data_IF_550402293093
#
_entry.id   IF_550402293093
#
_cell.length_a   1.000
_cell.length_b   1.000
_cell.length_c   1.000
_cell.angle_alpha   90.00
_cell.angle_beta   90.00
_cell.angle_gamma   90.00
#
_symmetry.space_group_name_H-M   'P 1'
#
loop_
_entity.id
_entity.type
_entity.pdbx_description
1 polymer ?
#
# COMPACT_ATOMS: atom_id res chain seq x y z
N UNK A 1 -24.91 5.68 56.97
CA UNK A 1 -25.52 6.89 56.47
C UNK A 1 -25.87 6.98 54.63
N UNK A 2 -26.41 5.91 54.23
CA UNK A 2 -27.53 6.12 53.16
C UNK A 2 -27.57 7.24 52.73
N UNK A 3 -27.76 7.57 51.30
CA UNK A 3 -29.26 7.60 50.37
C UNK A 3 -29.10 7.17 48.61
N UNK A 4 -29.67 6.53 48.83
CA UNK A 4 -29.89 5.74 47.45
C UNK A 4 -30.76 7.36 46.30
N UNK A 5 -30.67 7.45 45.52
CA UNK A 5 -31.56 8.14 44.35
C UNK A 5 -31.51 7.57 43.18
N UNK A 6 -32.60 6.21 42.63
CA UNK A 6 -33.09 6.40 41.80
C UNK A 6 -34.21 6.95 40.97
N UNK A 7 -34.01 7.34 40.03
CA UNK A 7 -35.02 8.07 38.85
C UNK A 7 -35.34 7.24 38.03
N UNK A 8 -36.41 6.97 37.65
CA UNK A 8 -37.46 6.31 36.52
C UNK A 8 -38.05 7.25 35.86
N UNK A 9 -37.59 7.41 34.27
CA UNK A 9 -38.74 8.01 33.78
C UNK A 9 -39.08 7.66 32.42
N UNK A 10 -40.01 6.74 32.30
CA UNK A 10 -41.13 6.26 30.83
C UNK A 10 -41.58 7.24 30.25
N UNK A 11 -41.28 7.18 28.80
CA UNK A 11 -42.16 7.97 28.05
C UNK A 11 -41.87 7.49 26.64
N UNK A 12 -42.83 6.45 26.03
CA UNK A 12 -43.78 6.62 25.27
C UNK A 12 -43.46 6.57 23.68
N UNK A 13 -43.46 5.52 23.02
CA UNK A 13 -44.08 4.87 21.70
C UNK A 13 -45.58 5.51 21.20
N UNK A 14 -44.69 6.65 20.18
CA UNK A 14 -45.82 6.76 19.10
C UNK A 14 -46.03 6.24 17.98
N UNK A 15 -46.46 5.02 17.61
CA UNK A 15 -46.73 4.68 16.23
C UNK A 15 -47.67 5.54 15.42
N UNK A 16 -47.64 5.69 14.33
CA UNK A 16 -48.82 6.68 13.13
C UNK A 16 -48.75 5.31 12.27
N UNK A 17 -49.53 5.03 12.08
CA UNK A 17 -50.37 4.61 10.61
C UNK A 17 -51.03 5.50 10.25
N UNK A 18 -50.36 5.53 8.56
CA UNK A 18 -51.28 6.06 7.64
C UNK A 18 -51.87 4.84 6.94
N UNK A 19 -53.35 5.18 6.56
CA UNK A 19 -54.25 4.43 5.48
C UNK A 19 -53.97 4.87 4.30
N UNK A 20 -53.76 4.50 3.47
CA UNK A 20 -53.97 5.00 2.11
C UNK A 20 -55.25 4.18 1.24
N UNK A 21 -56.44 5.33 1.01
CA UNK A 21 -57.37 4.54 0.47
C UNK A 21 -56.82 4.90 -1.17
N UNK A 22 -57.75 3.17 -2.20
CA UNK A 22 -57.53 3.03 -3.03
C UNK A 22 -58.96 3.62 -3.63
N UNK A 23 -59.15 4.28 -4.23
CA UNK A 23 -60.00 4.97 -5.46
C UNK A 23 -59.59 4.92 -6.78
N UNK A 24 -60.46 3.68 -7.56
CA UNK A 24 -59.93 3.25 -9.12
C UNK A 24 -61.04 4.77 -9.74
N UNK A 25 -60.38 4.78 -11.04
CA UNK A 25 -61.30 5.40 -12.19
C UNK A 25 -60.80 4.85 -13.48
N UNK A 26 -61.67 4.25 -13.56
CA UNK A 26 -61.49 3.93 -15.82
C UNK A 26 -61.95 4.79 -16.63
N UNK A 27 -60.97 4.77 -17.43
CA UNK A 27 -61.18 6.05 -18.73
C UNK A 27 -60.44 5.00 -19.95
N UNK A 28 -61.34 5.25 -20.72
CA UNK A 28 -60.92 4.96 -22.33
C UNK A 28 -59.95 5.85 -23.18
N UNK A 29 -59.21 4.65 -23.41
CA UNK A 29 -58.10 5.72 -24.57
C UNK A 29 -59.03 5.76 -26.05
N UNK A 30 -58.36 6.98 -26.70
CA UNK A 30 -57.30 7.09 -27.71
C UNK A 30 -56.28 8.14 -27.97
N UNK A 31 -55.14 7.68 -28.62
CA UNK A 31 -54.48 8.74 -29.55
C UNK A 31 -53.01 8.21 -29.36
N UNK A 32 -52.32 7.75 -30.53
CA UNK A 32 -51.22 7.72 -30.89
C UNK A 32 -50.74 9.22 -30.76
N UNK A 33 -49.17 9.33 -30.67
CA UNK A 33 -48.43 10.38 -30.33
C UNK A 33 -47.40 9.91 -30.85
N UNK A 34 -46.34 9.76 -31.66
CA UNK A 34 -45.14 9.14 -31.38
C UNK A 34 -43.97 10.08 -30.96
N UNK A 35 -43.07 9.74 -29.87
CA UNK A 35 -42.40 10.80 -29.70
C UNK A 35 -41.28 10.19 -29.64
N UNK A 36 -39.93 10.77 -30.62
CA UNK A 36 -38.80 10.24 -30.56
C UNK A 36 -38.35 9.39 -29.62
N UNK A 37 -37.63 8.47 -29.62
CA UNK A 37 -37.09 7.85 -28.89
C UNK A 37 -36.07 8.07 -28.22
N UNK A 38 -36.09 8.22 -26.86
CA UNK A 38 -35.33 7.84 -26.30
C UNK A 38 -34.30 7.12 -26.41
N UNK A 39 -33.15 6.80 -27.55
CA UNK A 39 -31.82 6.05 -27.07
C UNK A 39 -31.99 5.78 -25.54
N UNK A 40 -32.35 4.21 -24.64
CA UNK A 40 -31.49 4.02 -23.93
C UNK A 40 -30.29 3.82 -24.13
N UNK A 41 -29.56 4.39 -23.93
CA UNK A 41 -28.05 3.51 -24.26
C UNK A 41 -28.18 3.04 -22.66
N UNK A 42 -27.76 1.27 -22.90
CA UNK A 42 -27.71 0.28 -22.35
C UNK A 42 -26.65 0.60 -22.16
N UNK A 43 -25.88 0.91 -20.80
CA UNK A 43 -24.37 0.55 -20.08
C UNK A 43 -23.77 -0.49 -21.12
N UNK A 44 -22.57 0.21 -21.70
CA UNK A 44 -21.91 -1.24 -22.48
C UNK A 44 -21.29 -2.09 -21.53
N UNK A 45 -21.98 -3.75 -21.33
CA UNK A 45 -21.75 -4.50 -20.77
C UNK A 45 -20.15 -5.11 -20.96
N UNK A 46 -19.30 -4.79 -19.81
CA UNK A 46 -18.13 -4.62 -19.46
C UNK A 46 -17.30 -3.87 -19.05
N UNK A 47 -17.64 -2.58 -18.26
CA UNK A 47 -16.93 -2.29 -16.72
C UNK A 47 -16.34 -3.18 -16.09
N UNK A 48 -14.93 -3.60 -16.21
CA UNK A 48 -14.48 -5.37 -15.27
C UNK A 48 -14.17 -3.77 -13.91
N UNK A 49 -14.79 -4.40 -12.85
CA UNK A 49 -13.86 -4.43 -11.92
C UNK A 49 -11.82 -5.22 -11.52
N UNK A 50 -11.61 -4.22 -11.31
CA UNK A 50 -10.17 -4.88 -11.11
C UNK A 50 -9.73 -4.32 -9.39
N UNK A 51 -9.90 -5.20 -8.71
CA UNK A 51 -9.61 -5.68 -7.48
C UNK A 51 -8.11 -5.86 -7.05
N UNK A 52 -7.35 -4.31 -6.12
CA UNK A 52 -5.61 -4.87 -6.40
C UNK A 52 -5.73 -4.32 -4.87
N UNK A 53 -5.07 -5.65 -4.68
CA UNK A 53 -4.19 -5.27 -2.76
C UNK A 53 -2.46 -4.93 -3.09
N UNK A 54 -2.52 -3.77 -2.20
CA UNK A 54 -1.51 -2.88 -2.22
C UNK A 54 -1.25 -2.59 -0.37
N UNK A 55 -0.09 -1.73 -0.62
CA UNK A 55 0.21 -1.51 0.73
C UNK A 55 0.20 0.25 0.85
N UNK A 56 -0.20 0.61 1.95
CA UNK A 56 -0.46 1.46 2.70
C UNK A 56 0.85 2.67 2.66
N UNK A 57 2.20 2.10 2.42
CA UNK A 57 2.94 3.45 2.00
C UNK A 57 2.51 3.68 0.57
N UNK A 58 2.55 2.72 -0.27
CA UNK A 58 1.67 3.47 -1.83
C UNK A 58 0.90 4.56 -1.77
N UNK A 59 -0.17 3.59 -1.12
CA UNK A 59 -1.12 4.68 -0.49
C UNK A 59 -0.98 6.12 -0.24
N UNK A 60 -0.03 6.23 0.45
CA UNK A 60 0.02 7.32 1.41
C UNK A 60 0.88 8.22 0.82
N UNK A 61 1.42 7.84 -0.63
CA UNK A 61 2.37 8.69 -1.52
C UNK A 61 1.19 9.41 -2.50
N UNK A 62 -0.28 8.83 -2.64
CA UNK A 62 -1.10 9.01 -3.52
C UNK A 62 -0.94 8.95 -4.93
N UNK A 63 0.40 7.55 -5.23
CA UNK A 63 0.42 7.47 -6.76
C UNK A 63 -0.94 6.78 -7.11
N UNK A 64 -1.24 5.87 -6.17
CA UNK A 64 -2.94 5.05 -6.61
C UNK A 64 -3.74 5.80 -7.06
N UNK A 65 -4.10 7.08 -6.64
CA UNK A 65 -5.16 7.75 -7.19
C UNK A 65 -4.92 8.69 -8.53
N UNK A 66 -3.44 8.66 -8.84
CA UNK A 66 -3.15 8.86 -9.98
C UNK A 66 -2.99 8.13 -11.30
N UNK A 67 -2.79 6.95 -11.18
CA UNK A 67 -2.86 5.79 -11.55
C UNK A 67 -4.70 5.41 -12.25
N UNK A 68 -5.32 5.49 -10.99
CA UNK A 68 -6.88 5.40 -11.27
C UNK A 68 -7.42 6.11 -12.18
N UNK A 69 -6.99 7.16 -11.85
CA UNK A 69 -7.70 8.70 -12.67
C UNK A 69 -6.88 8.64 -14.00
N UNK A 70 -5.87 8.02 -14.75
CA UNK A 70 -5.41 8.08 -15.86
C UNK A 70 -6.05 7.00 -16.56
N UNK A 71 -5.87 5.68 -15.74
CA UNK A 71 -5.92 4.34 -16.22
C UNK A 71 -7.75 4.22 -16.68
N UNK A 72 -8.37 4.52 -15.70
CA UNK A 72 -10.10 4.38 -16.26
C UNK A 72 -10.23 5.69 -17.08
N UNK A 73 -9.41 6.76 -17.10
CA UNK A 73 -9.87 7.87 -18.02
C UNK A 73 -10.44 7.59 -19.35
N UNK A 74 -9.10 6.67 -19.70
CA UNK A 74 -8.80 5.84 -20.68
C UNK A 74 -9.77 4.34 -21.31
N UNK A 75 -9.70 3.54 -20.29
CA UNK A 75 -10.70 2.20 -19.97
C UNK A 75 -11.38 2.05 -19.61
N UNK A 76 -12.69 1.58 -19.98
CA UNK A 76 -13.79 1.16 -19.53
C UNK A 76 -13.63 -0.18 -18.11
N UNK A 77 -13.07 0.65 -16.74
CA UNK A 77 -12.96 -0.34 -15.51
C UNK A 77 -12.83 0.53 -15.01
N UNK A 78 -13.20 0.16 -13.23
CA UNK A 78 -12.87 0.61 -12.42
C UNK A 78 -11.99 -0.21 -11.27
N UNK A 79 -10.99 0.78 -10.94
CA UNK A 79 -9.72 0.06 -10.51
C UNK A 79 -10.10 0.00 -8.74
N UNK A 80 -10.40 -0.78 -7.69
CA UNK A 80 -10.73 -0.93 -6.60
C UNK A 80 -9.33 -1.26 -5.84
N UNK A 81 -8.82 -0.27 -5.07
CA UNK A 81 -7.43 -0.51 -4.37
C UNK A 81 -7.85 -0.60 -2.85
N UNK A 82 -7.43 -1.93 -2.13
CA UNK A 82 -6.91 -2.65 -0.94
C UNK A 82 -6.08 -2.15 -0.03
N UNK A 83 -5.42 -1.12 0.48
CA UNK A 83 -4.32 -0.49 0.93
C UNK A 83 -4.09 -1.38 2.09
N UNK A 84 -3.02 -2.05 2.43
CA UNK A 84 -2.92 -3.07 4.07
C UNK A 84 -0.92 -2.82 4.17
N UNK A 85 -0.94 -4.05 4.93
CA UNK A 85 0.75 -4.39 4.73
C UNK A 85 0.73 -5.39 3.60
N UNK A 86 2.24 -5.50 3.03
CA UNK A 86 2.77 -6.47 1.94
C UNK A 86 2.36 -8.02 2.05
N UNK A 87 2.34 -8.60 3.40
CA UNK A 87 2.01 -9.61 3.92
C UNK A 87 0.31 -10.08 4.04
N UNK A 88 -0.11 -8.84 4.57
CA UNK A 88 -1.87 -9.25 4.25
C UNK A 88 -2.09 -8.89 2.99
N UNK A 89 -1.69 -7.78 2.13
CA UNK A 89 -2.17 -7.91 0.65
C UNK A 89 -1.89 -9.06 -0.21
N UNK A 90 -1.21 -10.00 0.11
CA UNK A 90 -0.17 -11.20 -0.32
C UNK A 90 -1.15 -12.50 0.25
N UNK A 91 -1.87 -12.35 1.69
CA UNK A 91 -2.44 -13.31 1.69
C UNK A 91 -4.48 -13.02 1.41
N UNK A 92 -4.54 -11.85 1.16
CA UNK A 92 -5.81 -11.38 0.83
C UNK A 92 -5.68 -12.26 -1.24
N UNK A 93 -4.70 -11.90 -1.84
CA UNK A 93 -4.51 -12.89 -3.13
C UNK A 93 -4.60 -14.18 -2.86
N UNK A 94 -3.98 -15.06 -1.87
CA UNK A 94 -3.96 -16.34 -1.54
C UNK A 94 -5.35 -16.68 -1.44
N UNK A 95 -6.48 -16.06 -0.85
CA UNK A 95 -7.84 -16.72 -0.77
C UNK A 95 -8.98 -16.09 -2.13
N UNK A 96 -7.76 -15.49 -2.79
CA UNK A 96 -8.51 -14.57 -4.42
C UNK A 96 -9.85 -13.87 -4.06
N UNK A 97 -9.65 -12.77 -3.21
CA UNK A 97 -10.45 -12.03 -3.00
C UNK A 97 -9.82 -10.46 -3.93
N UNK A 98 -8.48 -10.69 -4.34
CA UNK A 98 -8.33 -9.72 -5.35
C UNK A 98 -7.94 -10.55 -6.84
N UNK A 99 -7.70 -9.67 -7.64
CA UNK A 99 -7.13 -10.05 -8.99
C UNK A 99 -5.55 -9.72 -9.21
N UNK A 100 -5.11 -8.63 -8.22
CA UNK A 100 -3.76 -8.50 -8.19
C UNK A 100 -3.04 -8.12 -7.05
N UNK A 101 -1.65 -8.08 -6.88
CA UNK A 101 -0.88 -7.18 -6.19
C UNK A 101 -0.01 -6.16 -6.41
N UNK A 102 -0.38 -5.41 -5.49
CA UNK A 102 1.01 -4.05 -6.22
C UNK A 102 1.58 -4.03 -4.68
N UNK A 103 3.13 -4.71 -4.56
CA UNK A 103 3.60 -4.59 -4.01
C UNK A 103 4.94 -4.73 -3.28
N UNK A 104 6.25 -4.76 -2.20
CA UNK A 104 7.78 -3.93 -2.70
C UNK A 104 8.11 -5.05 -1.18
N UNK A 105 8.00 -6.11 -1.43
CA UNK A 105 8.97 -7.49 -0.62
C UNK A 105 8.89 -8.77 -1.29
N UNK A 106 10.30 -8.20 -2.37
CA UNK A 106 10.91 -9.47 -3.15
C UNK A 106 10.72 -11.11 -2.96
N UNK A 107 10.98 -11.36 -0.97
CA UNK A 107 11.15 -12.65 -0.52
C UNK A 107 9.81 -13.17 -0.59
N UNK A 108 8.51 -12.34 0.18
CA UNK A 108 7.62 -12.84 0.29
C UNK A 108 6.87 -12.59 -1.55
N UNK A 109 7.22 -12.15 -2.32
CA UNK A 109 6.63 -12.21 -3.42
C UNK A 109 6.82 -13.31 -4.07
N UNK A 110 8.15 -13.84 -4.04
CA UNK A 110 9.12 -14.99 -4.63
C UNK A 110 8.29 -16.27 -4.10
N UNK A 111 7.62 -16.42 -2.75
CA UNK A 111 7.01 -17.51 -1.94
C UNK A 111 5.68 -17.39 -2.67
N UNK A 112 4.88 -16.25 -2.82
CA UNK A 112 3.51 -16.29 -3.52
C UNK A 112 3.68 -16.95 -5.04
N UNK A 113 4.60 -16.31 -5.96
CA UNK A 113 4.68 -17.02 -7.33
C UNK A 113 5.26 -18.45 -6.92
N UNK A 114 6.47 -19.04 -5.75
CA UNK A 114 6.63 -20.53 -6.02
C UNK A 114 5.30 -21.44 -5.77
N UNK A 115 4.34 -20.66 -4.35
CA UNK A 115 3.37 -21.45 -4.40
C UNK A 115 2.50 -21.33 -5.19
N UNK A 116 2.36 -20.69 -6.17
CA UNK A 116 1.71 -20.44 -7.22
C UNK A 116 0.55 -20.31 -7.26
N UNK A 117 0.36 -19.07 -6.62
CA UNK A 117 -1.15 -18.41 -6.26
C UNK A 117 -0.61 -16.81 -7.35
N UNK A 118 0.47 -16.46 -7.50
CA UNK A 118 0.80 -15.71 -8.37
C UNK A 118 1.83 -15.96 -9.60
N UNK A 119 1.05 -15.36 -11.02
CA UNK A 119 1.55 -15.25 -11.91
C UNK A 119 2.14 -13.76 -13.18
N UNK A 120 2.92 -14.14 -13.78
CA UNK A 120 3.41 -12.64 -14.50
C UNK A 120 4.20 -11.74 -13.45
N UNK A 121 4.63 -11.81 -12.72
CA UNK A 121 5.43 -10.79 -11.76
C UNK A 121 5.93 -9.77 -12.23
N UNK A 122 5.83 -8.27 -12.50
CA UNK A 122 6.59 -7.55 -13.45
C UNK A 122 7.06 -6.39 -12.27
N UNK A 123 8.09 -6.04 -12.52
CA UNK A 123 8.96 -5.22 -11.45
C UNK A 123 8.61 -3.75 -12.23
N UNK A 124 7.84 -2.73 -11.67
CA UNK A 124 7.38 -1.59 -12.15
C UNK A 124 8.22 -0.67 -11.88
N UNK A 125 8.64 -0.75 -10.58
CA UNK A 125 9.82 0.91 -10.11
C UNK A 125 10.59 0.28 -9.40
N UNK A 126 11.25 1.62 -8.48
CA UNK A 126 12.13 1.41 -7.36
C UNK A 126 12.09 2.81 -6.92
N UNK A 127 12.02 2.68 -5.39
CA UNK A 127 12.66 3.94 -5.16
C UNK A 127 13.78 3.77 -3.60
N UNK A 128 13.68 4.20 -2.81
CA UNK A 128 14.61 3.95 -1.71
C UNK A 128 14.19 4.15 -0.07
N UNK A 129 14.33 3.34 0.90
CA UNK A 129 14.18 3.20 2.21
C UNK A 129 15.31 4.33 2.74
N UNK A 130 14.68 4.91 3.85
CA UNK A 130 15.46 5.68 4.60
C UNK A 130 15.51 5.62 5.87
N UNK A 131 16.40 6.18 6.75
CA UNK A 131 16.27 5.73 8.26
C UNK A 131 16.18 7.06 8.38
N UNK A 132 14.91 7.47 9.14
CA UNK A 132 14.65 8.89 9.90
C UNK A 132 14.91 9.25 10.93
N UNK A 133 15.26 9.99 11.79
CA UNK A 133 15.56 10.34 13.24
C UNK A 133 15.28 11.71 13.57
N UNK A 134 16.19 11.62 15.14
CA UNK A 134 15.87 13.30 15.78
C UNK A 134 17.11 13.76 15.06
N UNK A 135 17.10 15.09 14.60
CA UNK A 135 18.21 16.02 14.45
C UNK A 135 19.42 16.34 15.15
N UNK A 136 19.00 15.75 16.53
CA UNK A 136 20.37 15.39 17.45
C UNK A 136 20.78 14.18 17.20
N UNK A 137 20.65 13.11 16.70
CA UNK A 137 20.97 12.16 16.06
C UNK A 137 21.68 11.76 17.55
N UNK A 138 21.15 10.75 18.84
CA UNK A 138 21.85 10.59 20.25
C UNK A 138 22.63 9.05 19.49
N UNK A 139 21.90 8.57 18.38
CA UNK A 139 23.00 7.60 18.18
C UNK A 139 24.36 7.49 17.44
N UNK A 140 24.56 8.56 17.20
CA UNK A 140 25.82 9.09 15.75
C UNK A 140 25.33 8.33 15.09
N UNK A 141 24.54 8.19 14.33
CA UNK A 141 24.41 6.73 12.78
C UNK A 141 24.67 8.22 11.68
N UNK A 142 24.25 9.29 11.60
CA UNK A 142 24.25 10.42 10.36
C UNK A 142 25.07 9.76 9.57
N UNK A 143 24.64 9.46 8.03
CA UNK A 143 25.84 9.31 7.01
C UNK A 143 26.65 7.44 6.95
N UNK A 144 26.31 7.01 8.27
CA UNK A 144 26.91 5.49 8.11
C UNK A 144 26.50 4.84 7.03
N UNK A 145 27.20 3.54 6.79
CA UNK A 145 26.27 1.90 5.75
C UNK A 145 24.89 2.08 7.17
N UNK A 146 23.90 1.71 6.01
CA UNK A 146 22.66 1.03 6.43
C UNK A 146 22.78 -0.11 8.10
N UNK A 147 23.51 -1.21 7.56
CA UNK A 147 24.12 -2.22 8.30
C UNK A 147 24.55 -1.53 9.57
N UNK A 148 25.72 -0.95 9.42
CA UNK A 148 26.44 0.05 10.32
C UNK A 148 26.12 0.66 11.37
N UNK A 149 24.66 1.14 10.39
CA UNK A 149 23.65 1.77 11.41
C UNK A 149 22.84 1.28 12.54
N UNK A 150 22.36 -0.42 12.03
CA UNK A 150 21.14 -1.02 12.48
C UNK A 150 22.20 -1.53 13.51
N UNK A 151 23.12 -1.74 13.79
CA UNK A 151 24.65 -2.66 14.96
C UNK A 151 24.34 -1.03 15.84
N UNK A 152 24.65 -0.18 14.70
CA UNK A 152 24.85 1.04 16.43
C UNK A 152 23.62 1.35 16.64
N UNK A 153 22.70 1.51 16.09
CA UNK A 153 21.08 1.49 16.85
C UNK A 153 21.28 0.51 18.26
N UNK A 154 21.27 -0.83 18.03
CA UNK A 154 21.27 -2.01 18.75
C UNK A 154 21.81 -1.97 19.67
N UNK A 155 23.28 -1.64 19.66
CA UNK A 155 24.25 -1.22 20.97
C UNK A 155 23.73 0.01 21.90
N UNK A 156 23.55 1.10 20.77
CA UNK A 156 23.24 2.17 21.64
C UNK A 156 21.63 2.21 22.45
N UNK A 157 20.89 0.92 21.92
CA UNK A 157 19.14 1.11 22.50
C UNK A 157 19.74 0.31 23.60
N UNK A 158 20.31 -0.82 23.83
CA UNK A 158 20.84 -1.71 24.75
C UNK A 158 21.18 -1.59 25.69
N UNK A 159 22.21 -0.30 25.56
CA UNK A 159 22.95 0.30 26.60
C UNK A 159 22.32 1.38 26.99
N UNK A 160 21.13 1.72 27.07
CA UNK A 160 19.92 2.95 27.16
C UNK A 160 20.77 3.79 27.07
N UNK A 161 21.07 4.21 26.07
CA UNK A 161 22.19 5.76 25.65
C UNK A 161 20.51 6.73 25.40
N UNK A 162 20.64 8.09 25.98
CA UNK A 162 19.70 8.44 26.26
C UNK A 162 18.98 8.91 25.11
N UNK A 163 17.55 9.32 24.83
CA UNK A 163 17.44 9.57 23.48
C UNK A 163 17.20 8.66 22.26
N UNK A 164 17.97 7.65 22.69
CA UNK A 164 17.75 6.43 21.48
C UNK A 164 16.77 5.41 21.51
N UNK A 165 15.59 5.67 20.45
CA UNK A 165 14.69 4.52 20.61
C UNK A 165 14.78 4.24 18.95
N UNK A 166 13.88 2.94 18.91
CA UNK A 166 13.78 2.61 17.12
C UNK A 166 11.94 2.47 17.36
N UNK A 167 11.33 2.48 16.76
CA UNK A 167 10.00 2.53 15.95
C UNK A 167 10.04 1.76 15.08
N UNK A 168 9.46 -0.16 14.91
CA UNK A 168 9.50 -0.88 13.93
C UNK A 168 7.98 -0.32 13.60
N UNK A 169 7.21 -0.70 11.89
CA UNK A 169 6.02 -1.03 11.55
C UNK A 169 5.49 -2.54 12.70
N UNK A 170 6.08 -3.07 12.39
CA UNK A 170 5.57 -4.36 13.35
C UNK A 170 4.81 -4.88 12.56
N UNK A 171 4.12 -5.00 11.22
CA UNK A 171 2.78 -5.51 10.56
C UNK A 171 3.35 -6.39 9.76
N UNK A 172 4.33 -6.75 9.34
CA UNK A 172 4.74 -8.23 7.90
C UNK A 172 4.47 -7.06 6.73
N UNK A 173 4.64 -5.58 6.84
CA UNK A 173 4.62 -4.58 5.70
C UNK A 173 5.98 -4.88 5.02
N UNK A 174 5.95 -4.59 3.36
CA UNK A 174 7.27 -4.21 3.12
C UNK A 174 8.55 -3.77 3.63
N UNK A 175 8.40 -2.67 4.37
CA UNK A 175 9.13 -2.07 5.05
C UNK A 175 9.50 -2.74 6.49
N UNK A 176 8.55 -3.32 7.19
CA UNK A 176 9.37 -4.14 8.24
C UNK A 176 10.00 -5.22 7.71
N UNK A 177 9.68 -5.96 6.49
CA UNK A 177 10.68 -7.40 6.09
C UNK A 177 11.66 -6.57 5.66
N UNK A 178 12.33 -5.55 4.95
CA UNK A 178 13.09 -4.69 4.96
C UNK A 178 13.74 -4.62 6.21
N UNK A 179 13.58 -3.93 7.18
CA UNK A 179 13.77 -3.72 8.72
C UNK A 179 14.32 -5.01 9.47
N UNK A 180 13.26 -5.99 9.06
CA UNK A 180 13.93 -7.14 9.81
C UNK A 180 15.18 -8.07 8.51
N UNK A 181 15.36 -7.63 7.28
CA UNK A 181 16.83 -8.19 6.73
C UNK A 181 17.83 -7.31 7.06
N UNK A 182 17.72 -6.07 7.34
CA UNK A 182 18.63 -5.35 8.00
C UNK A 182 19.35 -5.51 9.52
N UNK A 183 18.37 -5.42 10.11
CA UNK A 183 18.79 -6.49 11.52
C UNK A 183 19.52 -7.83 11.28
N UNK A 184 19.39 -8.44 10.63
CA UNK A 184 19.74 -9.84 10.08
C UNK A 184 21.11 -9.46 9.49
N UNK A 185 21.07 -8.89 8.32
CA UNK A 185 22.45 -8.15 8.30
C UNK A 185 23.38 -7.83 8.78
N UNK A 186 22.84 -7.37 10.11
CA UNK A 186 23.91 -6.29 11.14
C UNK A 186 23.99 -7.80 12.28
N UNK A 187 23.45 -8.92 12.26
CA UNK A 187 24.18 -10.09 12.16
C UNK A 187 22.72 -10.45 13.89
N UNK A 188 22.00 -9.72 14.13
CA UNK A 188 20.77 -10.30 15.09
C UNK A 188 19.71 -10.77 14.69
N UNK A 189 19.04 -11.93 15.52
CA UNK A 189 18.25 -12.64 15.64
C UNK A 189 16.74 -11.35 15.67
N UNK A 190 15.85 -11.34 14.66
CA UNK A 190 14.73 -10.82 14.95
C UNK A 190 13.95 -11.17 16.12
N UNK A 191 13.46 -12.38 16.26
CA UNK A 191 12.78 -12.69 16.86
C UNK A 191 13.45 -12.48 18.68
N UNK A 192 14.70 -13.43 18.39
CA UNK A 192 15.87 -13.23 20.05
C UNK A 192 16.48 -12.36 20.37
N UNK A 193 16.83 -11.27 19.22
CA UNK A 193 17.38 -10.14 20.24
C UNK A 193 16.73 -8.97 20.14
N UNK A 194 16.07 -8.67 19.13
CA UNK A 194 15.11 -7.59 18.84
C UNK A 194 14.04 -7.50 19.51
N UNK A 195 13.04 -8.10 19.10
CA UNK A 195 11.67 -8.24 19.90
C UNK A 195 11.78 -8.06 21.29
N UNK A 196 13.32 -8.75 22.08
CA UNK A 196 13.65 -9.11 23.53
C UNK A 196 14.55 -7.89 24.04
N UNK A 197 14.97 -7.07 22.94
CA UNK A 197 15.62 -6.20 23.66
C UNK A 197 15.62 -4.88 24.22
N UNK A 198 14.28 -4.79 24.65
CA UNK A 198 13.80 -3.62 25.79
C UNK A 198 13.30 -3.08 25.25
N UNK A 199 12.35 -1.62 26.31
CA UNK A 199 12.35 -0.31 26.01
C UNK A 199 11.99 0.50 25.03
N UNK A 200 13.57 0.44 24.14
CA UNK A 200 13.87 0.83 23.33
C UNK A 200 13.58 0.42 22.04
N UNK A 201 12.93 -0.21 22.01
CA UNK A 201 12.82 -0.78 20.39
C UNK A 201 11.25 -1.02 20.72
N UNK A 202 10.64 -0.07 19.82
CA UNK A 202 8.78 -0.17 19.81
C UNK A 202 8.19 -0.85 18.85
N UNK A 203 6.97 -1.24 18.74
CA UNK A 203 6.89 -2.28 17.09
C UNK A 203 5.10 -1.26 17.75
N UNK A 204 4.99 -0.67 16.38
CA UNK A 204 3.82 0.18 16.32
C UNK A 204 2.45 -0.67 15.91
N UNK A 205 2.98 -1.85 14.99
CA UNK A 205 1.80 -2.47 14.72
C UNK A 205 0.87 -1.88 13.35
N UNK A 206 1.16 -0.61 13.02
CA UNK A 206 0.57 0.33 12.46
C UNK A 206 0.90 0.48 11.45
N UNK A 207 0.28 1.55 9.90
CA UNK A 207 0.70 1.69 8.70
C UNK A 207 2.09 2.88 8.38
N UNK A 208 2.59 2.91 7.47
CA UNK A 208 3.56 3.58 7.62
C UNK A 208 3.16 4.96 8.14
N UNK A 209 2.34 6.13 7.71
CA UNK A 209 2.32 7.35 8.43
C UNK A 209 2.08 7.36 9.45
N UNK A 210 0.90 6.21 10.39
CA UNK A 210 0.95 5.90 11.57
C UNK A 210 2.25 5.79 11.98
N UNK A 211 3.40 5.20 11.55
CA UNK A 211 4.60 4.80 12.24
C UNK A 211 5.77 5.91 12.34
N UNK A 212 5.35 6.96 11.49
CA UNK A 212 5.97 7.67 10.93
C UNK A 212 5.87 8.96 12.44
N UNK A 213 4.37 8.77 12.82
CA UNK A 213 4.37 10.43 13.87
C UNK A 213 4.22 9.99 15.04
N UNK A 214 4.12 8.14 15.06
CA UNK A 214 4.63 7.88 16.52
C UNK A 214 5.88 7.93 16.66
N UNK A 215 7.20 7.75 15.61
CA UNK A 215 8.28 7.70 16.22
C UNK A 215 8.75 9.00 15.82
N UNK A 216 8.07 10.28 15.42
CA UNK A 216 7.83 11.83 15.63
C UNK A 216 8.00 11.88 16.99
N UNK A 217 6.65 11.46 17.68
CA UNK A 217 6.05 11.82 18.82
C UNK A 217 7.36 11.19 19.60
N UNK A 218 8.00 10.15 19.85
CA UNK A 218 8.86 9.63 20.61
C UNK A 218 10.42 10.01 20.39
N UNK A 219 10.23 11.59 19.55
CA UNK A 219 11.89 11.25 18.93
C UNK A 219 12.84 10.31 18.71
N UNK A 220 12.09 8.99 18.03
CA UNK A 220 12.74 7.86 17.57
C UNK A 220 13.01 7.44 16.38
N UNK A 221 14.35 6.50 16.24
CA UNK A 221 14.37 6.58 14.72
C UNK A 221 13.33 5.18 14.06
N UNK A 222 13.51 5.59 12.78
CA UNK A 222 12.21 4.26 12.20
C UNK A 222 12.97 4.42 10.85
N UNK A 223 12.84 3.08 10.12
CA UNK A 223 12.96 2.46 8.34
C UNK A 223 11.57 3.29 7.50
N UNK A 224 11.61 3.96 6.58
CA UNK A 224 10.28 4.48 6.02
C UNK A 224 11.02 4.43 4.66
N UNK A 225 9.59 4.03 3.64
CA UNK A 225 10.11 4.77 2.53
C UNK A 225 10.12 6.42 2.03
N UNK A 226 10.67 6.32 1.36
CA UNK A 226 11.06 8.02 0.66
C UNK A 226 10.02 8.84 0.75
N UNK A 227 9.26 7.93 -0.25
CA UNK A 227 8.10 8.43 -0.87
C UNK A 227 6.75 8.99 0.41
N UNK A 228 6.59 8.04 1.57
CA UNK A 228 5.71 8.59 2.34
C UNK A 228 6.22 9.48 3.07
N UNK A 229 7.79 9.28 3.69
CA UNK A 229 8.22 10.74 4.39
C UNK A 229 8.45 11.32 3.79
N UNK A 230 8.34 11.99 2.82
CA UNK A 230 8.47 13.21 1.90
C UNK A 230 6.93 14.05 2.03
N UNK A 231 5.65 12.69 1.57
CA UNK A 231 4.27 13.10 1.60
C UNK A 231 3.91 13.84 3.70
N UNK A 232 4.81 13.31 4.64
CA UNK A 232 4.78 13.52 6.00
C UNK A 232 5.35 14.49 6.16
N UNK A 233 6.24 15.29 5.56
CA UNK A 233 7.91 16.06 6.53
C UNK A 233 7.69 17.38 7.10
N UNK A 234 6.26 17.95 6.52
CA UNK A 234 5.60 18.63 6.44
C UNK A 234 5.22 19.06 8.52
N UNK A 235 5.09 17.90 8.14
CA UNK A 235 4.03 17.22 9.86
C UNK A 235 5.11 16.57 11.14
N UNK A 236 6.57 16.35 10.55
CA UNK A 236 7.29 16.02 11.04
C UNK A 236 8.86 16.52 12.17
N UNK A 237 9.47 17.15 12.52
CA UNK A 237 10.24 17.02 13.35
C UNK A 237 11.45 15.91 13.14
N UNK A 238 11.20 15.00 12.67
CA UNK A 238 12.23 13.90 12.12
C UNK A 238 12.92 13.94 11.14
N UNK A 239 14.44 14.14 10.79
CA UNK A 239 14.95 14.51 9.31
C UNK A 239 15.89 13.01 9.02
N UNK A 240 15.88 13.00 7.70
CA UNK A 240 16.51 11.57 7.27
C UNK A 240 18.29 12.03 7.73
N UNK A 241 17.92 10.67 8.44
CA UNK A 241 19.99 10.43 9.26
C UNK A 241 20.50 9.08 7.97
N UNK A 242 19.73 8.54 7.49
CA UNK A 242 20.67 7.95 6.35
C UNK A 242 19.89 7.90 5.09
N UNK A 243 20.06 8.29 3.78
CA UNK A 243 19.61 8.15 2.47
C UNK A 243 20.22 7.25 1.23
N UNK A 244 21.39 6.71 1.93
CA UNK A 244 22.10 6.35 0.81
C UNK A 244 21.99 4.68 1.05
N UNK A 245 22.75 3.67 -0.23
CA UNK A 245 22.67 2.53 0.49
C UNK A 245 22.33 1.52 -0.48
N UNK A 246 22.70 0.24 -0.93
CA UNK A 246 22.32 -0.31 -1.96
C UNK A 246 21.33 -1.59 -1.02
N UNK A 247 21.09 -1.33 0.23
CA UNK A 247 20.22 -2.14 0.92
C UNK A 247 19.01 -1.18 1.32
N UNK A 248 18.78 -0.24 0.81
CA UNK A 248 18.17 0.66 0.95
C UNK A 248 17.14 0.19 -0.20
N UNK A 249 17.54 -0.08 -1.25
CA UNK A 249 16.67 -0.25 -2.50
C UNK A 249 15.08 -0.90 -2.15
N UNK A 250 14.54 -0.04 -2.73
CA UNK A 250 13.04 -0.47 -2.52
C UNK A 250 11.93 -0.75 -4.09
N UNK A 251 12.21 -2.25 -4.51
CA UNK A 251 11.61 -2.55 -5.83
C UNK A 251 9.66 -2.99 -5.17
N UNK A 252 9.11 -2.12 -6.45
CA UNK A 252 7.73 -2.64 -6.44
C UNK A 252 7.56 -3.68 -7.68
N UNK A 253 6.89 -4.38 -6.92
CA UNK A 253 6.16 -5.01 -8.40
C UNK A 253 4.77 -5.10 -8.20
N UNK A 254 4.10 -5.41 -9.26
CA UNK A 254 2.88 -6.02 -10.22
C UNK A 254 3.02 -7.51 -10.58
N UNK A 255 1.82 -8.36 -9.32
CA UNK A 255 1.66 -9.82 -9.61
C UNK A 255 0.29 -10.51 -9.98
N UNK A 256 -0.19 -10.89 -10.98
CA UNK A 256 -1.50 -10.60 -11.32
C UNK A 256 -2.01 -12.36 -10.21
N UNK A 257 -2.77 -12.43 -9.63
CA UNK A 257 -3.55 -13.73 -9.08
C UNK A 257 -4.17 -15.06 -9.94
N UNK A 258 -3.37 -15.76 -9.69
CA UNK A 258 -3.63 -17.20 -10.56
C UNK A 258 -4.80 -17.74 -11.02
N UNK A 259 -5.66 -17.31 -12.14
CA UNK A 259 -6.76 -17.70 -12.48
C UNK A 259 -7.01 -19.68 -12.10
N UNK A 260 -6.40 -20.16 -12.49
CA UNK A 260 -6.03 -21.70 -11.88
C UNK A 260 -6.39 -21.90 -11.41
N UNK A 261 -5.80 -21.32 -9.87
CA UNK A 261 -6.21 -21.51 -8.14
C UNK A 261 -7.80 -20.58 -8.08
N UNK A 262 -7.58 -19.50 -8.74
CA UNK A 262 -8.92 -18.85 -8.40
C UNK A 262 -9.75 -18.00 -9.86
N UNK A 263 -10.39 -19.40 -9.93
CA UNK A 263 -11.42 -18.96 -11.69
C UNK A 263 -12.26 -17.68 -11.34
N UNK A 264 -12.96 -17.23 -10.48
CA UNK A 264 -13.44 -15.89 -10.19
C UNK A 264 -12.56 -14.93 -9.85
N UNK A 265 -11.27 -14.64 -10.20
CA UNK A 265 -10.54 -13.17 -10.18
C UNK A 265 -10.77 -12.98 -11.71
N UNK A 266 -10.74 -11.65 -12.11
CA UNK A 266 -10.16 -10.62 -13.65
C UNK A 266 -8.98 -10.75 -13.64
N UNK A 267 -8.65 -12.11 -14.09
CA UNK A 267 -7.12 -12.61 -14.58
C UNK A 267 -6.80 -11.24 -15.80
N UNK A 268 -7.66 -11.36 -16.70
CA UNK A 268 -7.45 -10.16 -17.81
C UNK A 268 -7.55 -8.86 -17.85
N UNK A 269 -8.65 -7.96 -16.93
CA UNK A 269 -8.35 -6.72 -16.13
C UNK A 269 -7.11 -6.32 -15.77
N UNK A 270 -6.62 -7.81 -14.73
CA UNK A 270 -5.43 -7.61 -13.85
C UNK A 270 -4.43 -7.83 -14.60
N UNK A 271 -4.04 -8.09 -15.86
CA UNK A 271 -3.11 -8.15 -17.14
C UNK A 271 -2.96 -7.02 -17.68
N UNK A 272 -4.03 -6.58 -18.33
CA UNK A 272 -4.69 -5.48 -19.16
C UNK A 272 -4.15 -4.23 -18.22
N UNK A 273 -4.07 -4.13 -16.44
CA UNK A 273 -3.43 -3.20 -16.34
C UNK A 273 -1.89 -3.12 -15.60
N UNK A 274 -1.41 -4.38 -15.50
CA UNK A 274 0.31 -4.68 -15.28
C UNK A 274 0.60 -4.53 -16.71
N UNK A 275 0.17 -4.62 -17.88
CA UNK A 275 0.41 -4.22 -19.15
C UNK A 275 0.82 -2.52 -19.46
N UNK A 276 -0.15 -1.82 -19.23
CA UNK A 276 -0.29 -0.45 -19.17
C UNK A 276 0.60 0.15 -18.16
N UNK A 277 1.34 -0.56 -17.08
CA UNK A 277 2.00 0.22 -15.77
C UNK A 277 3.59 -0.33 -16.77
N UNK A 278 3.52 -0.84 -17.29
CA UNK A 278 5.11 -1.74 -17.90
C UNK A 278 5.05 -1.03 -19.23
N UNK A 279 3.97 -0.23 -19.81
CA UNK A 279 4.39 0.47 -21.24
C UNK A 279 5.24 1.59 -21.06
N UNK A 280 5.24 2.32 -21.85
CA UNK A 280 5.84 3.56 -22.14
C UNK A 280 5.33 4.95 -20.87
N UNK A 281 4.05 4.98 -21.44
CA UNK A 281 2.98 5.57 -20.76
C UNK A 281 2.72 5.38 -19.07
N UNK A 282 2.70 4.38 -18.99
CA UNK A 282 2.65 3.89 -16.90
C UNK A 282 4.09 4.19 -16.92
N UNK A 283 5.30 3.93 -17.67
CA UNK A 283 6.37 4.18 -16.83
C UNK A 283 6.73 5.95 -16.88
N UNK A 284 6.09 6.72 -18.26
CA UNK A 284 6.21 7.73 -18.09
C UNK A 284 5.55 9.14 -16.70
N UNK A 285 3.98 7.97 -16.16
CA UNK A 285 3.39 8.73 -15.12
C UNK A 285 4.05 7.85 -13.85
N UNK A 286 4.71 7.01 -13.47
CA UNK A 286 5.29 7.05 -12.65
C UNK A 286 6.31 7.76 -12.15
N UNK A 287 7.55 7.99 -13.27
CA UNK A 287 8.60 8.58 -13.31
C UNK A 287 8.64 10.28 -12.96
N UNK A 288 7.42 10.55 -13.28
CA UNK A 288 7.02 11.92 -13.25
C UNK A 288 6.54 12.64 -11.76
N UNK A 289 5.76 11.24 -11.38
CA UNK A 289 4.86 11.55 -10.29
C UNK A 289 5.79 12.23 -9.01
N UNK A 290 5.41 13.05 -8.22
CA UNK A 290 5.93 14.04 -7.03
C UNK A 290 6.94 15.10 -7.63
N UNK A 291 7.13 14.99 -8.77
CA UNK A 291 8.23 16.25 -9.03
C UNK A 291 7.75 17.49 -9.40
N UNK A 292 6.55 17.57 -9.43
CA UNK A 292 5.64 18.80 -9.06
C UNK A 292 5.48 19.28 -7.61
N UNK A 293 5.03 18.74 -6.89
CA UNK A 293 5.15 18.83 -5.27
C UNK A 293 6.30 18.63 -4.64
N UNK A 294 7.31 17.84 -4.37
CA UNK A 294 8.44 17.45 -4.08
C UNK A 294 9.47 18.32 -4.67
N UNK A 295 9.63 18.19 -6.25
CA UNK A 295 10.85 18.15 -6.45
C UNK A 295 11.97 17.65 -7.34
N UNK A 296 11.67 16.55 -7.38
CA UNK A 296 11.91 15.33 -7.02
C UNK A 296 10.94 13.85 -7.73
N UNK A 297 10.91 13.19 -8.56
CA UNK A 297 10.19 11.97 -8.48
C UNK A 297 10.06 10.84 -7.49
N UNK A 298 8.86 10.83 -7.23
CA UNK A 298 8.92 9.25 -5.83
C UNK A 298 9.42 8.09 -6.12
N UNK A 299 9.44 8.02 -7.86
CA UNK A 299 9.68 6.56 -7.94
C UNK A 299 10.68 6.54 -9.37
N UNK A 300 11.49 5.88 -9.46
CA UNK A 300 12.64 5.71 -10.66
C UNK A 300 11.18 4.62 -11.20
N UNK A 301 10.87 4.22 -12.68
CA UNK A 301 10.66 3.42 -13.49
C UNK A 301 11.92 2.49 -13.91
N UNK A 302 11.57 0.92 -14.12
CA UNK A 302 12.29 0.37 -14.38
C UNK A 302 12.10 -0.39 -16.09
N UNK A 303 13.32 -0.45 -16.91
CA UNK A 303 13.58 -0.56 -18.09
C UNK A 303 14.13 -1.57 -18.43
N UNK A 304 14.11 -2.29 -19.67
CA UNK A 304 14.87 -3.24 -19.87
C UNK A 304 16.02 -2.69 -20.84
N UNK A 305 17.58 -3.17 -20.39
CA UNK A 305 17.67 -4.93 -19.77
C UNK A 305 17.63 -4.28 -18.33
N UNK A 306 18.38 -3.05 -17.75
CA UNK A 306 18.43 -2.95 -16.54
C UNK A 306 17.21 -3.74 -15.30
N UNK A 307 15.96 -4.09 -15.42
CA UNK A 307 15.44 -4.64 -14.54
C UNK A 307 16.17 -6.20 -15.07
N UNK A 308 16.50 -7.03 -15.32
CA UNK A 308 17.07 -8.16 -15.61
C UNK A 308 18.53 -8.32 -14.71
N UNK A 309 19.02 -7.33 -14.56
CA UNK A 309 20.71 -7.54 -13.96
C UNK A 309 20.39 -6.92 -12.16
N UNK A 310 21.35 -7.28 -11.79
CA UNK A 310 21.67 -7.40 -10.32
C UNK A 310 21.34 -5.73 -10.24
N UNK A 311 20.90 -5.11 -9.33
CA UNK A 311 20.26 -5.62 -8.17
C UNK A 311 18.80 -5.85 -7.97
N UNK A 312 17.73 -5.88 -8.97
CA UNK A 312 16.63 -6.60 -9.44
C UNK A 312 16.16 -7.46 -9.57
N UNK A 313 17.31 -8.40 -10.80
CA UNK A 313 16.86 -9.31 -11.28
C UNK A 313 15.36 -9.46 -11.31
N UNK A 314 14.51 -8.84 -12.45
CA UNK A 314 13.65 -9.54 -12.46
C UNK A 314 12.81 -8.83 -13.66
N UNK A 315 11.41 -8.97 -14.51
CA UNK A 315 11.30 -8.47 -15.74
C UNK A 315 10.47 -7.52 -15.56
N UNK A 316 10.59 -6.41 -16.48
CA UNK A 316 10.03 -5.20 -16.54
C UNK A 316 9.32 -4.29 -17.70
N UNK A 317 9.17 -5.27 -18.61
CA UNK A 317 9.31 -4.30 -20.31
C UNK A 317 8.32 -5.30 -21.40
N UNK A 318 8.25 -6.72 -21.09
CA UNK A 318 7.62 -7.47 -21.85
C UNK A 318 5.98 -7.88 -21.54
N UNK A 319 5.34 -7.68 -22.65
CA UNK A 319 3.68 -7.69 -22.28
C UNK A 319 3.18 -9.42 -22.05
N UNK A 320 2.45 -8.87 -20.35
CA UNK A 320 1.82 -10.50 -19.92
C UNK A 320 1.14 -11.14 -20.84
N UNK A 321 1.09 -11.96 -21.55
CA UNK A 321 0.58 -13.11 -21.91
C UNK A 321 -0.85 -12.96 -21.00
N UNK A 322 -2.25 -12.69 -21.61
CA UNK A 322 -3.22 -13.15 -20.78
C UNK A 322 -3.79 -14.66 -20.91
N UNK A 323 -3.91 -15.01 -19.91
CA UNK A 323 -4.44 -16.85 -19.17
C UNK A 323 -5.31 -17.05 -20.19
N UNK A 324 -5.38 -18.21 -20.97
CA UNK A 324 -7.05 -18.51 -22.13
C UNK A 324 -7.70 -18.73 -20.76
#
# INVERSE_FOLDING_TARGET
MKTNVTILSAGALLVLLVLAIFAGCTGTAPGENETPGATTTTPASGAGVVKIATTTSLENTGLLAELERVYEGENVVDLQFIAQGTGQALDTARRGDVDLVLVHAPALEEEFVDEGYGINPRCIAYNFFIIVGPESDPAGIEGMDPVEAFKTLYIAGTNNTPGVAFVSRGDNSGTHVQEKTLWGEAGYDYDKDILTAGAWYVDAGKGMGDTLILADEKKAYTLTDEGTYLSFKDRLALVPVIEEGTELMNRYSAIAVNPEKHPGTNAKGAVDFINWLVSDEGKELVGDFGTAEFGKPLFIPLYAPECTEPPFNCTCAEPVPVPA
#
